data_IF_288698384154
#
_entry.id   IF_288698384154
#
_cell.length_a   1.000
_cell.length_b   1.000
_cell.length_c   1.000
_cell.angle_alpha   90.00
_cell.angle_beta   90.00
_cell.angle_gamma   90.00
#
_symmetry.space_group_name_H-M   'P 1'
#
loop_
_entity.id
_entity.type
_entity.pdbx_description
1 polymer ?
#
# COMPACT_ATOMS: atom_id res chain seq x y z
N UNK A 1 -18.14 41.90 -13.75
CA UNK A 1 -18.69 41.30 -15.00
C UNK A 1 -17.90 40.20 -15.80
N UNK A 2 -16.73 39.94 -15.37
CA UNK A 2 -16.22 38.64 -16.46
C UNK A 2 -15.91 37.99 -15.53
N UNK A 3 -15.89 38.04 -13.96
CA UNK A 3 -15.33 36.76 -12.84
C UNK A 3 -16.67 36.05 -12.74
N UNK A 4 -18.10 36.16 -13.20
CA UNK A 4 -18.96 35.48 -12.48
C UNK A 4 -19.60 34.38 -13.44
N UNK A 5 -19.21 35.14 -15.11
CA UNK A 5 -19.36 34.11 -16.23
C UNK A 5 -18.71 33.01 -16.54
N UNK A 6 -16.89 33.14 -15.48
CA UNK A 6 -16.36 31.41 -15.59
C UNK A 6 -16.63 30.75 -14.17
N UNK A 7 -17.48 31.14 -13.39
CA UNK A 7 -17.79 30.57 -11.82
C UNK A 7 -19.40 29.84 -12.35
N UNK A 8 -20.16 29.96 -13.43
CA UNK A 8 -21.34 30.00 -13.75
C UNK A 8 -21.17 29.01 -14.40
N UNK A 9 -20.16 28.78 -15.52
CA UNK A 9 -19.68 27.92 -16.82
C UNK A 9 -18.86 26.79 -16.18
N UNK A 10 -18.11 27.16 -15.20
CA UNK A 10 -17.49 25.92 -14.25
C UNK A 10 -18.86 25.45 -13.38
N UNK A 11 -19.65 25.69 -12.89
CA UNK A 11 -20.84 25.11 -11.82
C UNK A 11 -21.69 24.33 -12.75
N UNK A 12 -21.81 24.80 -14.30
CA UNK A 12 -23.10 23.90 -15.06
C UNK A 12 -22.03 22.96 -15.68
N UNK A 13 -20.55 23.02 -15.69
CA UNK A 13 -20.01 21.53 -16.32
C UNK A 13 -20.04 20.64 -15.15
N UNK A 14 -19.60 21.27 -14.14
CA UNK A 14 -19.82 20.49 -12.87
C UNK A 14 -21.25 19.66 -12.45
N UNK A 15 -22.68 19.95 -12.56
CA UNK A 15 -23.66 20.03 -12.80
C UNK A 15 -24.23 18.94 -13.93
N UNK A 16 -23.21 19.05 -14.95
CA UNK A 16 -23.44 18.36 -16.76
C UNK A 16 -23.01 16.67 -16.33
N UNK A 17 -21.85 17.01 -15.64
CA UNK A 17 -21.35 15.79 -15.26
C UNK A 17 -22.52 14.77 -14.49
N UNK A 18 -22.67 15.20 -13.46
CA UNK A 18 -24.15 14.61 -12.37
C UNK A 18 -25.44 14.07 -13.38
N UNK A 19 -25.57 14.38 -14.75
CA UNK A 19 -26.19 13.95 -15.51
C UNK A 19 -26.42 13.21 -16.59
N UNK A 20 -25.03 12.12 -16.23
CA UNK A 20 -24.88 10.71 -16.73
C UNK A 20 -25.89 10.04 -15.84
N UNK A 21 -26.44 8.84 -16.43
CA UNK A 21 -27.20 8.30 -15.31
C UNK A 21 -26.67 7.02 -15.71
N UNK A 22 -25.28 6.71 -14.72
CA UNK A 22 -24.39 5.80 -15.02
C UNK A 22 -22.56 5.84 -14.01
N UNK A 23 -22.34 6.85 -14.31
CA UNK A 23 -21.15 6.92 -13.05
C UNK A 23 -20.98 7.51 -11.79
N UNK A 24 -21.36 6.68 -10.56
CA UNK A 24 -21.20 7.05 -9.30
C UNK A 24 -19.36 7.05 -8.73
N UNK A 25 -19.04 8.55 -8.61
CA UNK A 25 -17.67 8.69 -8.32
C UNK A 25 -17.14 8.10 -7.14
N UNK A 26 -18.15 7.74 -5.97
CA UNK A 26 -17.27 6.58 -5.15
C UNK A 26 -17.57 5.50 -5.71
N UNK A 27 -18.49 4.32 -6.41
CA UNK A 27 -18.10 3.41 -6.64
C UNK A 27 -17.33 2.85 -7.53
N UNK A 28 -16.69 3.91 -8.73
CA UNK A 28 -16.52 4.01 -9.79
C UNK A 28 -14.85 4.30 -9.93
N UNK A 29 -14.04 4.82 -8.94
CA UNK A 29 -13.17 5.29 -8.24
C UNK A 29 -12.50 3.68 -7.88
N UNK A 30 -11.81 2.80 -8.02
CA UNK A 30 -11.25 2.12 -7.38
C UNK A 30 -9.82 2.01 -6.39
N UNK A 31 -9.82 1.56 -5.55
CA UNK A 31 -8.61 1.79 -4.79
C UNK A 31 -7.28 1.43 -5.49
N UNK A 32 -6.66 2.53 -5.16
CA UNK A 32 -5.33 2.67 -6.11
C UNK A 32 -4.27 1.95 -4.95
N UNK A 33 -4.22 0.34 -5.06
CA UNK A 33 -3.62 -0.06 -4.53
C UNK A 33 -1.89 -0.14 -4.38
N UNK A 34 -1.46 1.08 -5.43
CA UNK A 34 -0.18 1.05 -5.26
C UNK A 34 0.61 2.07 -3.82
N UNK A 35 -0.69 3.25 -4.52
CA UNK A 35 -0.63 4.57 -3.23
C UNK A 35 -0.83 4.02 -1.86
N UNK A 36 -2.44 3.17 -1.65
CA UNK A 36 -2.99 2.83 -0.29
C UNK A 36 -1.84 1.75 0.14
N UNK A 37 -1.17 0.37 -0.37
CA UNK A 37 -0.19 -0.70 0.53
C UNK A 37 0.94 0.28 0.33
N UNK A 38 1.01 0.15 -0.75
CA UNK A 38 3.20 0.30 -0.86
C UNK A 38 3.34 1.40 -0.44
N UNK A 39 3.22 2.98 -1.06
CA UNK A 39 3.69 4.46 -0.70
C UNK A 39 2.57 4.44 0.34
N UNK A 40 1.54 3.56 1.00
CA UNK A 40 0.60 4.07 2.06
C UNK A 40 1.46 3.45 3.47
N UNK A 41 1.15 2.12 3.40
CA UNK A 41 1.17 1.09 4.91
C UNK A 41 2.45 1.02 4.60
N UNK A 42 3.33 -0.05 3.74
CA UNK A 42 4.88 -0.33 3.80
C UNK A 42 5.63 1.12 3.73
N UNK A 43 5.67 2.08 3.62
CA UNK A 43 6.25 3.27 3.16
C UNK A 43 6.29 4.02 5.04
N UNK A 44 4.77 4.02 5.36
CA UNK A 44 4.41 4.54 6.35
C UNK A 44 5.34 3.65 7.71
N UNK A 45 5.26 2.40 7.57
CA UNK A 45 5.40 1.76 8.76
C UNK A 45 6.97 1.25 8.85
N UNK A 46 7.77 0.92 7.64
CA UNK A 46 9.12 0.82 7.34
C UNK A 46 9.67 2.48 7.89
N UNK A 47 8.99 3.28 7.53
CA UNK A 47 9.97 4.46 8.07
C UNK A 47 9.93 4.46 9.80
N UNK A 48 8.54 4.10 10.63
CA UNK A 48 7.79 4.58 11.99
C UNK A 48 9.16 3.08 12.78
N UNK A 49 9.13 2.06 12.14
CA UNK A 49 9.71 0.91 12.47
C UNK A 49 11.23 1.52 12.27
N UNK A 50 12.40 2.36 11.49
CA UNK A 50 13.90 2.71 11.83
C UNK A 50 13.70 3.57 11.99
N UNK A 51 12.78 4.57 12.58
CA UNK A 51 13.04 5.59 13.11
C UNK A 51 13.14 5.20 14.61
N UNK A 52 12.37 3.99 15.08
CA UNK A 52 12.61 3.55 16.48
C UNK A 52 13.62 2.73 16.93
N UNK A 53 14.48 2.08 15.99
CA UNK A 53 15.81 1.78 15.85
C UNK A 53 16.92 2.56 16.66
N UNK A 54 17.36 2.06 17.45
CA UNK A 54 19.11 2.99 17.67
C UNK A 54 20.16 2.40 16.50
N UNK A 55 21.16 3.15 16.60
CA UNK A 55 22.41 2.82 15.83
C UNK A 55 22.93 1.38 15.69
N UNK A 56 22.92 0.61 16.75
CA UNK A 56 23.47 -0.90 16.81
C UNK A 56 22.14 -1.85 15.63
N UNK A 57 20.94 -0.97 16.45
CA UNK A 57 19.60 -2.23 16.00
C UNK A 57 20.24 -1.94 14.38
N UNK A 58 19.81 -0.75 13.85
CA UNK A 58 19.79 -0.40 12.40
C UNK A 58 21.00 -1.02 11.70
N UNK A 59 22.40 -1.03 12.25
CA UNK A 59 23.26 -1.90 11.67
C UNK A 59 23.43 -3.62 11.52
N UNK A 60 22.30 -3.84 12.40
CA UNK A 60 21.92 -5.57 12.95
C UNK A 60 21.13 -5.56 11.49
N UNK A 61 20.14 -4.32 11.18
CA UNK A 61 19.38 -4.41 10.48
C UNK A 61 19.74 -4.67 9.02
N UNK A 62 20.88 -3.57 9.01
CA UNK A 62 21.85 -3.96 7.46
C UNK A 62 22.21 -4.84 7.02
N UNK A 63 22.88 -6.08 8.25
CA UNK A 63 23.60 -6.92 7.85
C UNK A 63 22.31 -7.72 7.80
N UNK A 64 21.11 -8.45 8.26
CA UNK A 64 19.95 -8.72 7.81
C UNK A 64 19.66 -8.51 5.91
N UNK A 65 19.47 -7.52 5.80
CA UNK A 65 19.15 -7.15 4.82
C UNK A 65 20.06 -7.84 3.63
N UNK A 66 21.42 -6.82 4.14
CA UNK A 66 22.40 -7.35 3.24
C UNK A 66 23.06 -9.00 3.01
N UNK A 67 22.39 -9.51 3.68
CA UNK A 67 22.83 -11.53 4.25
C UNK A 67 21.46 -12.05 3.65
N UNK A 68 20.11 -11.40 2.80
CA UNK A 68 19.10 -11.89 2.84
C UNK A 68 19.05 -12.77 1.22
N UNK A 69 18.91 -13.96 1.50
CA UNK A 69 19.22 -14.57 0.34
C UNK A 69 17.89 -14.42 -1.19
N UNK A 70 18.31 -13.81 -2.30
CA UNK A 70 17.04 -13.80 -2.73
C UNK A 70 16.79 -14.21 -4.10
N UNK A 71 17.80 -15.17 -4.15
CA UNK A 71 17.56 -15.91 -5.47
C UNK A 71 15.90 -16.64 -5.91
N UNK A 72 15.12 -16.78 -4.71
CA UNK A 72 13.72 -17.49 -4.83
C UNK A 72 12.86 -16.31 -4.95
N UNK A 73 13.41 -14.53 -5.14
CA UNK A 73 12.62 -13.75 -5.13
C UNK A 73 12.59 -13.24 -6.43
N UNK A 74 14.20 -13.47 -7.49
CA UNK A 74 14.09 -12.95 -8.63
C UNK A 74 14.53 -11.54 -8.21
N UNK A 75 15.07 -10.99 -7.50
CA UNK A 75 15.65 -9.85 -7.23
C UNK A 75 17.18 -9.77 -7.45
N UNK A 76 17.67 -8.58 -7.62
CA UNK A 76 18.97 -8.16 -7.26
C UNK A 76 19.34 -8.40 -5.70
N UNK A 77 20.30 -8.68 -5.01
CA UNK A 77 20.98 -8.44 -3.67
C UNK A 77 20.57 -6.77 -2.92
N UNK A 78 20.06 -6.93 -1.70
CA UNK A 78 19.83 -5.88 -1.29
C UNK A 78 20.61 -4.83 -0.53
N UNK A 79 20.51 -3.88 -1.56
CA UNK A 79 21.13 -2.80 -0.89
C UNK A 79 20.43 -2.16 0.79
N UNK A 80 20.70 -2.88 1.42
CA UNK A 80 20.68 -2.50 3.26
C UNK A 80 21.02 -1.21 3.78
N UNK A 81 22.13 -0.84 3.22
CA UNK A 81 22.38 0.39 3.69
C UNK A 81 21.46 1.57 2.82
N UNK A 82 21.15 1.34 1.75
CA UNK A 82 20.31 2.01 0.98
C UNK A 82 18.66 1.89 1.93
N UNK A 83 18.17 0.98 1.60
CA UNK A 83 17.08 0.75 2.38
C UNK A 83 16.60 1.40 3.91
N UNK A 84 17.94 1.03 4.79
CA UNK A 84 18.01 1.57 6.07
C UNK A 84 18.38 3.05 6.09
N UNK A 85 19.67 3.54 5.44
CA UNK A 85 19.84 4.86 5.55
C UNK A 85 19.26 6.23 5.00
N UNK A 86 18.95 5.70 3.84
CA UNK A 86 17.86 6.57 2.81
C UNK A 86 16.64 6.14 2.53
N UNK A 87 16.08 5.88 3.67
CA UNK A 87 14.85 4.99 3.88
C UNK A 87 13.45 6.44 3.01
N UNK A 88 13.44 7.53 3.50
CA UNK A 88 12.79 9.21 2.87
C UNK A 88 13.18 8.86 1.95
N UNK A 89 13.94 8.62 0.78
CA UNK A 89 13.96 8.42 -0.98
C UNK A 89 13.86 7.12 -1.37
N UNK A 90 12.81 6.36 -0.75
CA UNK A 90 12.78 4.84 -1.47
C UNK A 90 11.50 5.05 -2.29
N UNK A 91 11.60 4.71 -3.53
CA UNK A 91 10.62 4.65 -4.11
C UNK A 91 9.65 3.41 -4.22
N UNK A 92 8.66 3.21 -5.25
CA UNK A 92 7.73 2.03 -5.33
C UNK A 92 7.98 0.94 -5.42
N UNK A 93 9.45 0.54 -5.82
CA UNK A 93 10.00 -0.49 -6.11
C UNK A 93 10.85 -1.47 -5.06
N UNK A 94 11.42 -0.15 -4.04
CA UNK A 94 11.95 -0.49 -2.87
C UNK A 94 10.95 -1.24 -1.84
N UNK A 95 9.58 -0.30 -1.82
CA UNK A 95 8.42 -1.00 -1.06
C UNK A 95 8.02 -2.02 -1.40
N UNK A 96 7.97 -2.69 -2.44
CA UNK A 96 7.50 -3.60 -3.35
C UNK A 96 8.93 -4.96 -2.61
N UNK A 97 10.00 -4.78 -2.60
CA UNK A 97 10.47 -5.17 -2.10
C UNK A 97 10.58 -5.74 -0.53
N UNK A 98 10.69 -4.50 0.21
CA UNK A 98 10.37 -4.35 2.07
C UNK A 98 9.54 -5.68 2.09
N UNK A 99 8.42 -5.16 1.08
CA UNK A 99 6.84 -6.33 1.73
C UNK A 99 7.47 -7.70 1.55
N UNK A 100 8.04 -8.03 0.97
CA UNK A 100 8.62 -9.32 0.39
C UNK A 100 9.39 -9.85 1.64
N UNK A 101 10.61 -8.86 2.12
CA UNK A 101 11.54 -9.28 3.11
C UNK A 101 11.07 -8.82 4.70
N UNK A 102 10.41 -8.15 5.15
CA UNK A 102 10.24 -7.27 6.28
C UNK A 102 10.17 -8.51 7.45
N UNK A 103 9.36 -9.63 7.49
CA UNK A 103 8.91 -10.18 8.58
C UNK A 103 10.37 -10.88 8.70
N UNK A 104 11.55 -11.16 7.63
CA UNK A 104 12.50 -11.74 8.38
C UNK A 104 14.01 -11.06 8.77
N UNK A 105 13.59 -9.61 8.53
CA UNK A 105 14.72 -8.87 8.49
C UNK A 105 14.48 -7.80 9.95
N UNK A 106 13.15 -8.32 10.38
CA UNK A 106 12.29 -7.15 11.63
C UNK A 106 12.18 -8.07 12.83
N UNK A 107 12.50 -9.48 12.73
CA UNK A 107 12.28 -10.48 13.80
C UNK A 107 13.31 -10.08 14.99
N UNK A 108 13.22 -10.29 16.46
CA UNK A 108 14.02 -9.57 17.40
C UNK A 108 14.34 -8.32 17.30
N UNK A 109 14.51 -7.09 16.40
CA UNK A 109 14.42 -5.81 16.53
C UNK A 109 13.13 -5.02 16.97
N UNK A 110 11.99 -5.19 16.72
CA UNK A 110 11.12 -4.16 16.90
C UNK A 110 10.25 -5.10 17.80
N UNK A 111 9.57 -3.72 18.21
CA UNK A 111 8.20 -4.21 19.29
C UNK A 111 7.48 -5.21 18.70
N UNK A 112 7.24 -6.11 19.72
CA UNK A 112 5.95 -7.42 19.03
C UNK A 112 4.91 -6.97 18.59
N UNK A 113 4.15 -5.56 18.98
CA UNK A 113 3.02 -5.39 18.01
C UNK A 113 3.07 -5.18 16.89
N UNK A 114 4.73 -4.17 16.68
CA UNK A 114 5.01 -3.63 15.43
C UNK A 114 5.32 -4.75 14.47
N UNK A 115 6.18 -5.98 15.10
CA UNK A 115 6.12 -7.05 14.15
C UNK A 115 4.94 -7.81 14.14
N UNK A 116 3.80 -8.07 14.53
CA UNK A 116 2.62 -8.80 14.27
C UNK A 116 1.91 -7.85 13.23
N UNK A 117 1.65 -6.53 13.42
CA UNK A 117 1.38 -5.71 12.36
C UNK A 117 2.42 -5.93 10.99
N UNK A 118 3.65 -6.13 10.61
CA UNK A 118 4.37 -6.61 9.73
C UNK A 118 3.87 -7.92 8.93
N UNK A 119 3.72 -8.83 9.97
CA UNK A 119 2.95 -10.05 9.88
C UNK A 119 1.53 -9.76 9.10
N UNK A 120 0.87 -9.33 9.92
CA UNK A 120 -0.56 -9.39 9.13
C UNK A 120 -0.62 -8.34 7.57
N UNK A 121 0.98 -7.23 8.11
CA UNK A 121 0.15 -6.59 6.21
C UNK A 121 0.95 -7.49 5.12
N UNK A 122 2.59 -7.80 5.31
CA UNK A 122 3.27 -8.88 4.25
C UNK A 122 2.34 -9.86 3.68
N UNK A 123 1.09 -10.55 5.00
CA UNK A 123 0.33 -11.73 4.46
C UNK A 123 -1.04 -11.08 3.52
N UNK A 124 -1.07 -9.73 3.65
CA UNK A 124 -2.26 -8.96 3.05
C UNK A 124 -1.85 -8.89 1.45
N UNK A 125 -0.68 -8.42 0.85
CA UNK A 125 0.34 -8.02 0.01
C UNK A 125 -0.14 -9.01 -0.96
N UNK A 126 0.03 -10.84 -0.92
CA UNK A 126 0.34 -11.44 -1.84
C UNK A 126 -1.19 -11.44 -2.09
N UNK A 127 -2.22 -11.36 -1.42
CA UNK A 127 -3.80 -11.61 -1.58
C UNK A 127 -4.20 -10.38 -2.34
N UNK A 128 -3.60 -9.08 -2.05
CA UNK A 128 -4.03 -8.03 -2.88
C UNK A 128 -3.65 -8.20 -4.24
N UNK A 129 -2.30 -8.77 -4.70
CA UNK A 129 -1.60 -8.65 -5.99
C UNK A 129 -1.99 -9.57 -6.48
N UNK A 130 -2.57 -10.62 -6.44
CA UNK A 130 -2.91 -12.00 -7.57
C UNK A 130 -3.39 -11.67 -8.97
N UNK A 131 -3.17 -12.30 -9.18
CA UNK A 131 -3.35 -11.76 -11.34
C UNK A 131 -4.70 -12.76 -11.40
N UNK A 132 -4.85 -13.84 -10.62
CA UNK A 132 -5.76 -14.22 -10.95
C UNK A 132 -6.61 -14.57 -9.92
N UNK A 133 -8.02 -14.62 -10.33
CA UNK A 133 -8.96 -14.80 -8.62
C UNK A 133 -10.06 -16.30 -9.55
N UNK A 134 -9.77 -17.74 -8.78
CA UNK A 134 -10.64 -18.64 -9.06
C UNK A 134 -12.06 -18.64 -8.69
N UNK A 135 -11.86 -18.40 -7.58
CA UNK A 135 -13.52 -18.18 -6.35
C UNK A 135 -13.61 -17.01 -6.23
N UNK A 136 -14.16 -15.89 -6.90
CA UNK A 136 -14.48 -14.31 -6.26
C UNK A 136 -14.95 -14.90 -4.64
N UNK A 137 -15.80 -15.39 -4.27
CA UNK A 137 -16.55 -15.25 -2.80
C UNK A 137 -15.38 -15.65 -1.81
N UNK A 138 -15.13 -16.75 -1.92
CA UNK A 138 -13.57 -16.87 -1.39
C UNK A 138 -12.59 -16.41 -1.14
N UNK A 139 -12.61 -15.20 -2.37
CA UNK A 139 -10.95 -14.46 -2.25
C UNK A 139 -11.40 -12.72 -1.71
N UNK A 140 -12.57 -12.77 -1.76
CA UNK A 140 -13.22 -11.60 -1.14
C UNK A 140 -13.17 -11.61 0.59
N UNK A 141 -13.97 -13.30 0.70
CA UNK A 141 -13.53 -13.60 2.45
C UNK A 141 -12.18 -13.34 2.47
N UNK A 142 -11.27 -13.88 1.73
CA UNK A 142 -9.90 -13.83 2.76
C UNK A 142 -9.16 -12.20 2.34
N UNK A 143 -9.35 -11.76 1.78
CA UNK A 143 -8.86 -10.16 1.79
C UNK A 143 -9.74 -9.21 2.90
N UNK A 144 -10.78 -9.63 2.97
CA UNK A 144 -11.43 -8.81 4.40
C UNK A 144 -11.44 -9.43 5.34
N UNK A 145 -11.21 -10.82 5.93
CA UNK A 145 -10.48 -11.27 7.24
C UNK A 145 -8.74 -10.70 7.18
N UNK A 146 -8.02 -10.85 6.07
CA UNK A 146 -6.60 -10.47 6.07
C UNK A 146 -6.61 -8.85 6.87
N UNK A 147 -7.54 -8.04 5.93
CA UNK A 147 -7.87 -6.67 6.29
C UNK A 147 -7.66 -6.29 7.56
N UNK A 148 -9.08 -6.60 8.02
CA UNK A 148 -9.28 -6.31 9.51
C UNK A 148 -8.52 -7.26 10.71
N UNK A 149 -7.66 -8.11 10.21
CA UNK A 149 -6.19 -8.49 10.94
C UNK A 149 -5.33 -7.73 11.06
N UNK A 150 -5.13 -7.25 9.64
CA UNK A 150 -4.32 -5.84 9.59
C UNK A 150 -4.39 -4.62 10.41
N UNK A 151 -5.47 -4.28 10.58
CA UNK A 151 -6.47 -3.04 11.04
C UNK A 151 -6.28 -3.29 12.52
N UNK A 152 -6.74 -4.52 13.04
CA UNK A 152 -6.18 -5.05 14.55
C UNK A 152 -5.21 -4.78 14.68
N UNK A 153 -4.12 -5.24 14.43
CA UNK A 153 -2.30 -5.36 14.49
C UNK A 153 -1.98 -3.80 14.93
N UNK A 154 -2.39 -3.28 13.60
CA UNK A 154 -2.15 -1.73 13.94
C UNK A 154 -2.84 -0.70 14.71
N UNK A 155 -3.78 -1.03 15.04
CA UNK A 155 -4.59 -0.81 16.50
C UNK A 155 -3.71 -0.48 18.00
N UNK A 156 -3.48 -2.58 17.74
CA UNK A 156 -2.55 -2.31 18.93
C UNK A 156 -1.16 -1.89 18.69
N UNK A 157 -0.23 -1.78 17.53
CA UNK A 157 0.70 -1.18 17.49
C UNK A 157 0.97 0.79 17.73
N UNK A 158 -0.05 1.27 17.00
CA UNK A 158 -0.47 2.92 17.37
C UNK A 158 -1.22 3.16 16.29
N UNK A 159 -2.28 3.95 16.86
CA UNK A 159 -3.53 4.10 16.52
C UNK A 159 -3.36 5.33 15.39
N UNK A 160 -2.54 6.45 15.50
CA UNK A 160 -2.05 7.57 15.14
C UNK A 160 -2.16 7.11 13.20
N UNK A 161 -2.21 6.07 12.81
CA UNK A 161 -2.58 5.77 11.74
C UNK A 161 -3.43 5.94 11.15
N UNK A 162 -4.75 5.66 11.46
CA UNK A 162 -6.13 6.11 11.46
C UNK A 162 -6.42 7.40 10.86
N UNK A 163 -5.53 7.76 11.37
CA UNK A 163 -5.51 9.86 11.11
C UNK A 163 -5.00 10.10 9.62
N UNK A 164 -5.09 8.63 8.02
CA UNK A 164 -4.57 8.89 7.28
C UNK A 164 -5.48 8.65 6.65
N UNK A 165 -6.33 8.77 5.52
CA UNK A 165 -7.84 8.30 4.63
C UNK A 165 -7.38 6.83 4.43
N UNK A 166 -5.84 6.17 4.15
CA UNK A 166 -5.55 5.02 3.63
C UNK A 166 -6.37 3.96 4.28
N UNK A 167 -6.50 4.19 5.59
CA UNK A 167 -6.87 2.82 6.76
C UNK A 167 -8.11 3.09 6.28
N UNK A 168 -8.92 4.17 5.81
CA UNK A 168 -10.47 4.06 5.94
C UNK A 168 -10.66 3.52 4.44
N UNK A 169 -9.72 3.81 2.94
CA UNK A 169 -9.97 3.44 1.69
C UNK A 169 -9.68 2.07 1.46
N UNK A 170 -8.86 1.39 2.29
CA UNK A 170 -8.75 -0.23 2.02
C UNK A 170 -9.85 -0.91 2.45
N UNK A 171 -11.00 -0.65 3.27
CA UNK A 171 -11.55 -1.46 3.33
C UNK A 171 -12.90 -1.56 2.26
N UNK A 172 -12.52 -0.77 1.21
CA UNK A 172 -13.77 -0.49 0.09
C UNK A 172 -13.31 -1.42 -1.09
N UNK A 173 -11.47 -2.36 -0.86
CA UNK A 173 -11.06 -2.85 -1.74
C UNK A 173 -11.92 -4.23 -1.76
N UNK A 174 -12.34 -4.76 -1.07
CA UNK A 174 -13.24 -5.93 -1.09
C UNK A 174 -13.92 -5.81 -2.11
N UNK A 175 -14.97 -4.75 -2.44
CA UNK A 175 -16.35 -4.03 -2.96
C UNK A 175 -15.12 -4.05 -4.36
N UNK A 176 -14.23 -3.52 -4.32
CA UNK A 176 -13.98 -2.99 -5.90
C UNK A 176 -12.91 -4.40 -6.50
N UNK A 177 -13.06 -5.31 -5.75
CA UNK A 177 -12.46 -6.64 -6.53
C UNK A 177 -13.71 -7.22 -7.03
N UNK A 178 -14.78 -7.50 -6.29
CA UNK A 178 -15.60 -8.06 -6.48
C UNK A 178 -16.66 -6.87 -7.94
N UNK A 179 -16.61 -6.10 -8.08
CA UNK A 179 -17.08 -5.23 -9.50
C UNK A 179 -15.84 -5.46 -10.18
N UNK A 180 -14.14 -5.40 -10.20
CA UNK A 180 -13.38 -4.96 -11.23
C UNK A 180 -12.41 -6.26 -11.41
N UNK A 181 -12.83 -7.15 -10.71
CA UNK A 181 -12.13 -8.50 -10.37
C UNK A 181 -10.68 -8.24 -9.59
N UNK A 182 -9.41 -8.89 -10.12
CA UNK A 182 -8.58 -8.76 -9.71
C UNK A 182 -7.48 -7.00 -9.69
N UNK A 183 -7.22 -6.99 -7.88
CA UNK A 183 -6.92 -5.49 -8.15
C UNK A 183 -5.61 -4.86 -8.53
N UNK A 184 -5.05 -5.79 -9.30
CA UNK A 184 -4.00 -5.50 -9.85
C UNK A 184 -4.36 -4.88 -11.40
N UNK A 185 -5.47 -5.55 -11.79
CA UNK A 185 -6.22 -4.80 -12.81
C UNK A 185 -6.29 -3.58 -12.99
N UNK A 186 -6.83 -2.95 -11.80
CA UNK A 186 -7.12 -1.44 -11.67
C UNK A 186 -5.98 -0.42 -11.27
N UNK A 187 -4.58 -1.24 -10.20
CA UNK A 187 -3.61 -0.95 -10.03
C UNK A 187 -3.00 0.25 -10.91
N UNK A 188 -3.10 1.29 -10.68
CA UNK A 188 -2.50 2.50 -11.44
C UNK A 188 -1.23 2.60 -12.20
N UNK A 189 -0.32 2.09 -11.50
CA UNK A 189 0.79 1.88 -11.94
C UNK A 189 1.23 1.68 -13.66
N UNK A 190 0.39 1.01 -14.04
CA UNK A 190 0.29 1.21 -16.01
C UNK A 190 0.04 2.73 -16.48
N UNK A 191 -0.81 3.62 -16.12
CA UNK A 191 -0.46 4.74 -16.03
C UNK A 191 0.83 5.78 -15.42
N UNK A 192 1.47 5.54 -14.17
CA UNK A 192 2.43 6.31 -13.94
C UNK A 192 3.59 5.92 -14.54
N UNK A 193 3.54 4.89 -15.74
CA UNK A 193 5.18 4.14 -16.28
C UNK A 193 4.75 5.11 -17.50
N UNK A 194 3.44 6.02 -17.65
CA UNK A 194 3.78 6.84 -19.05
C UNK A 194 4.18 8.09 -18.85
N UNK A 195 4.56 8.42 -17.19
CA UNK A 195 4.86 9.67 -16.97
C UNK A 195 6.46 9.80 -17.52
N UNK A 196 7.16 8.52 -16.96
CA UNK A 196 8.07 8.71 -17.69
C UNK A 196 9.05 8.14 -18.90
N UNK A 197 7.82 8.69 -19.94
CA UNK A 197 8.11 8.86 -21.82
C UNK A 197 7.97 9.86 -22.00
N UNK A 198 8.64 10.84 -21.09
CA UNK A 198 8.88 12.01 -21.56
C UNK A 198 10.38 12.62 -22.44
#
# INVERSE_FOLDING_TARGET
MFKDVALEGARSQYQKAKTESGLDPHHDTPVEILHVILLGFVKYFWWDAISRLNDIQKTVLQTYLNSFNVPGLNISPLAGQTLVQYFGLLMGCDFCVISQVAPFVLYDLVLKECYETWLSLTSLVPLVWQPEISDIDEHIGAIHRAIDHFLDCTVHWILRWFNKPKFHIVKHLPLHIHHFGPAILFAIKGFESFNGVI
#
